data_IF_948412613822
#
_entry.id   IF_948412613822
#
_cell.length_a   1.000
_cell.length_b   1.000
_cell.length_c   1.000
_cell.angle_alpha   90.00
_cell.angle_beta   90.00
_cell.angle_gamma   90.00
#
_symmetry.space_group_name_H-M   'P 1'
#
loop_
_entity.id
_entity.type
_entity.pdbx_description
1 polymer ?
#
# COMPACT_ATOMS: atom_id res chain seq x y z
N UNK A 1 7.05 6.81 8.08
CA UNK A 1 7.48 6.49 10.20
C UNK A 1 7.75 5.53 10.56
N UNK A 2 8.76 6.04 11.57
CA UNK A 2 9.58 4.84 12.58
C UNK A 2 9.04 4.82 13.53
N UNK A 3 8.33 3.52 14.10
CA UNK A 3 7.70 3.41 14.92
C UNK A 3 8.67 3.22 16.41
N UNK A 4 9.84 3.15 16.07
CA UNK A 4 10.47 3.80 17.20
C UNK A 4 10.91 4.96 17.81
N UNK A 5 10.39 5.92 16.92
CA UNK A 5 10.55 6.87 17.13
C UNK A 5 9.18 7.50 17.86
N UNK A 6 9.28 8.12 18.86
CA UNK A 6 8.47 9.32 20.00
C UNK A 6 7.91 10.19 19.56
N UNK A 7 8.37 10.92 18.83
CA UNK A 7 7.94 12.16 17.58
C UNK A 7 7.81 11.86 16.59
N UNK A 8 7.18 10.49 15.93
CA UNK A 8 6.97 10.27 15.13
C UNK A 8 8.17 10.43 13.51
N UNK A 9 8.94 10.49 14.18
CA UNK A 9 9.98 10.37 13.24
C UNK A 9 10.04 9.28 12.01
N UNK A 10 10.64 9.86 10.79
CA UNK A 10 10.78 8.91 9.61
C UNK A 10 12.35 8.28 10.02
N UNK A 11 12.32 7.02 9.17
CA UNK A 11 13.66 6.39 8.55
C UNK A 11 14.48 7.48 7.81
N UNK A 12 15.83 6.79 7.92
CA UNK A 12 16.50 7.62 6.76
C UNK A 12 16.23 7.53 5.41
N UNK A 13 16.38 8.64 4.56
CA UNK A 13 15.93 8.26 2.97
C UNK A 13 16.46 7.31 2.57
N UNK A 14 17.60 7.14 2.75
CA UNK A 14 18.24 5.66 2.09
C UNK A 14 17.78 4.19 2.70
N UNK A 15 16.50 4.25 3.82
CA UNK A 15 15.47 3.51 4.09
C UNK A 15 14.25 3.25 3.61
N UNK A 16 14.00 4.46 3.00
CA UNK A 16 12.36 4.43 2.64
C UNK A 16 12.43 3.48 1.24
N UNK A 17 11.41 3.03 1.79
CA UNK A 17 10.74 2.30 0.11
C UNK A 17 10.62 3.05 -0.99
N UNK A 18 10.00 4.85 -0.78
CA UNK A 18 10.00 5.35 -1.75
C UNK A 18 11.13 6.08 -2.44
N UNK A 19 11.79 6.14 -1.49
CA UNK A 19 13.16 7.18 -1.85
C UNK A 19 14.46 6.15 -2.70
N UNK A 20 13.61 4.88 -1.79
CA UNK A 20 14.83 3.76 -2.63
C UNK A 20 14.42 3.53 -3.85
N UNK A 21 13.00 3.61 -4.26
CA UNK A 21 12.59 3.67 -5.83
C UNK A 21 13.16 4.79 -6.82
N UNK A 22 13.15 5.74 -6.17
CA UNK A 22 13.32 6.98 -6.71
C UNK A 22 14.53 7.01 -7.56
N UNK A 23 15.11 6.61 -6.35
CA UNK A 23 17.11 6.50 -6.53
C UNK A 23 17.41 5.73 -7.86
N UNK A 24 16.95 4.43 -7.25
CA UNK A 24 16.75 3.09 -8.39
C UNK A 24 16.59 3.11 -9.58
N UNK A 25 15.71 4.07 -9.70
CA UNK A 25 14.61 3.98 -11.53
C UNK A 25 15.06 5.52 -12.06
N UNK A 26 15.89 6.40 -11.49
CA UNK A 26 16.46 7.80 -11.60
C UNK A 26 14.49 8.22 -11.72
N UNK A 27 13.20 7.85 -11.48
CA UNK A 27 12.51 8.61 -11.71
C UNK A 27 11.85 9.58 -10.44
N UNK A 28 10.99 10.32 -11.44
CA UNK A 28 10.57 11.51 -10.45
C UNK A 28 9.53 10.93 -9.91
N UNK A 29 9.27 10.91 -8.42
CA UNK A 29 8.19 10.20 -7.45
C UNK A 29 7.60 11.13 -7.10
N UNK A 30 5.94 11.20 -6.85
CA UNK A 30 5.29 12.12 -6.15
C UNK A 30 4.56 10.92 -4.95
N UNK A 31 5.10 11.52 -3.74
CA UNK A 31 5.03 10.68 -2.77
C UNK A 31 3.92 11.37 -2.01
N UNK A 32 2.33 10.74 -2.11
CA UNK A 32 1.14 11.29 -1.65
C UNK A 32 0.79 10.49 -0.33
N UNK A 33 1.43 9.66 0.04
CA UNK A 33 1.67 9.06 1.71
C UNK A 33 1.57 9.86 2.37
N UNK A 34 0.23 9.51 3.02
CA UNK A 34 -0.46 10.42 4.50
C UNK A 34 -0.27 9.21 5.78
N UNK A 35 0.13 9.85 6.80
CA UNK A 35 0.05 8.67 7.80
C UNK A 35 -1.47 9.01 8.40
N UNK A 36 -2.09 7.85 8.59
CA UNK A 36 -3.47 7.29 8.91
C UNK A 36 -4.60 7.06 7.82
N UNK A 37 -3.94 7.17 6.52
CA UNK A 37 -4.60 7.63 5.49
C UNK A 37 -5.85 6.25 5.06
N UNK A 38 -6.76 6.46 5.15
CA UNK A 38 -7.53 5.63 4.48
C UNK A 38 -7.55 5.60 2.84
N UNK A 39 -8.80 5.11 2.01
CA UNK A 39 -9.30 4.63 1.52
C UNK A 39 -9.84 6.18 0.92
N UNK A 40 -9.85 7.12 -0.33
CA UNK A 40 -10.43 8.73 0.05
C UNK A 40 -11.94 8.33 -0.87
N UNK A 41 -12.79 9.39 -0.87
CA UNK A 41 -14.39 9.54 -1.22
C UNK A 41 -13.78 9.48 -3.08
N UNK A 42 -13.05 10.22 -3.05
CA UNK A 42 -12.87 10.52 -4.82
C UNK A 42 -11.55 10.69 -4.98
N UNK A 43 -11.20 10.30 -6.40
CA UNK A 43 -9.74 9.90 -6.95
C UNK A 43 -8.62 11.52 -6.69
N UNK A 44 -7.52 10.96 -6.34
CA UNK A 44 -6.87 12.21 -6.26
C UNK A 44 -6.47 12.81 -7.35
N UNK A 45 -6.16 14.41 -6.81
CA UNK A 45 -5.99 15.10 -8.00
C UNK A 45 -4.00 14.36 -8.47
N UNK A 46 -3.99 14.22 -9.63
CA UNK A 46 -2.69 13.25 -9.63
C UNK A 46 -1.85 14.72 -11.10
N UNK A 47 -1.24 14.70 -10.96
CA UNK A 47 0.13 15.74 -12.08
C UNK A 47 -0.70 14.94 -13.24
N UNK A 48 -0.28 15.81 -14.72
CA UNK A 48 -1.40 15.93 -15.79
C UNK A 48 -0.06 15.09 -16.43
N UNK A 49 0.96 14.79 -16.37
CA UNK A 49 2.05 14.03 -16.96
C UNK A 49 2.42 12.54 -16.25
N UNK A 50 1.44 12.08 -15.36
CA UNK A 50 1.72 10.78 -14.82
C UNK A 50 1.44 9.62 -15.34
N UNK A 51 2.74 9.23 -15.57
CA UNK A 51 3.07 7.82 -16.15
C UNK A 51 2.41 6.23 -15.66
N UNK A 52 2.48 6.55 -14.03
CA UNK A 52 2.35 5.39 -13.58
C UNK A 52 2.26 5.68 -12.21
N UNK A 53 0.56 5.72 -11.82
CA UNK A 53 0.20 5.51 -10.06
C UNK A 53 0.13 4.25 -9.50
N UNK A 54 0.95 4.09 -8.50
CA UNK A 54 1.02 2.86 -7.18
C UNK A 54 0.01 3.30 -6.46
N UNK A 55 -1.15 2.15 -5.99
CA UNK A 55 -1.99 2.51 -5.47
C UNK A 55 -1.85 1.66 -4.14
N UNK A 56 -1.60 1.73 -3.15
CA UNK A 56 -1.61 0.87 -2.05
C UNK A 56 -2.12 1.47 -0.41
N UNK A 57 -3.46 1.13 -0.46
CA UNK A 57 -4.20 1.90 0.78
C UNK A 57 -5.22 0.62 1.24
N UNK A 58 -6.14 0.63 2.61
CA UNK A 58 -7.05 -0.41 2.73
C UNK A 58 -6.68 -0.49 4.09
N UNK A 59 -5.47 -0.54 4.68
CA UNK A 59 -4.67 -0.75 6.30
C UNK A 59 -5.41 -0.20 6.91
N UNK A 60 -5.68 1.05 6.87
CA UNK A 60 -6.42 2.02 7.70
C UNK A 60 -8.07 1.73 7.32
N UNK A 61 -8.23 1.28 6.39
CA UNK A 61 -10.07 1.30 6.43
C UNK A 61 -10.21 0.46 7.22
N UNK A 62 -9.18 -0.83 7.00
CA UNK A 62 -10.14 -2.49 7.96
C UNK A 62 -9.36 -1.77 9.44
N UNK A 63 -8.42 -1.24 10.22
CA UNK A 63 -8.32 -0.98 11.21
C UNK A 63 -9.23 0.22 12.22
N UNK A 64 -10.08 0.66 11.18
CA UNK A 64 -11.13 1.06 11.48
C UNK A 64 -12.62 0.70 11.32
N UNK A 65 -12.60 -0.83 10.96
CA UNK A 65 -13.84 -1.36 11.04
C UNK A 65 -14.33 -1.91 10.10
N UNK A 66 -14.06 -1.58 8.46
CA UNK A 66 -14.22 -1.67 7.51
C UNK A 66 -13.92 -3.17 7.33
N UNK A 67 -15.16 -3.65 6.65
CA UNK A 67 -14.92 -5.47 6.00
C UNK A 67 -14.27 -5.35 4.82
N UNK A 68 -13.45 -6.35 4.54
CA UNK A 68 -12.45 -6.38 3.03
C UNK A 68 -13.31 -5.81 1.83
N UNK A 69 -14.37 -6.55 1.56
CA UNK A 69 -15.34 -6.14 1.04
C UNK A 69 -15.35 -4.80 0.90
N UNK A 70 -16.13 -3.83 1.71
CA UNK A 70 -16.78 -2.66 2.12
C UNK A 70 -15.08 -1.73 1.31
N UNK A 71 -14.03 -2.27 2.06
CA UNK A 71 -12.29 -1.82 1.35
C UNK A 71 -12.36 -1.55 0.67
N UNK A 72 -12.12 -3.15 -0.74
CA UNK A 72 -12.42 -3.06 -1.90
C UNK A 72 -13.50 -2.57 -2.76
N UNK A 73 -14.24 -1.88 -2.41
CA UNK A 73 -16.14 -1.75 -2.71
C UNK A 73 -14.82 0.08 -2.64
N UNK A 74 -14.69 0.97 -1.93
CA UNK A 74 -14.10 1.74 -1.85
C UNK A 74 -12.60 2.34 -2.90
N UNK A 75 -12.23 0.90 -2.61
CA UNK A 75 -11.03 1.35 -4.05
C UNK A 75 -11.58 1.06 -4.97
N UNK A 76 -12.52 0.19 -5.84
CA UNK A 76 -13.15 0.06 -6.44
C UNK A 76 -13.82 1.50 -7.33
N UNK A 77 -14.57 2.22 -6.01
CA UNK A 77 -14.97 3.43 -6.54
C UNK A 77 -14.11 4.61 -6.89
N UNK A 78 -12.60 5.07 -6.20
CA UNK A 78 -11.82 5.62 -6.79
C UNK A 78 -11.13 5.70 -7.72
N UNK A 79 -10.71 4.31 -7.94
CA UNK A 79 -10.00 3.82 -9.02
C UNK A 79 -10.89 3.86 -10.16
N UNK A 80 -11.92 3.20 -10.36
CA UNK A 80 -13.34 3.73 -11.83
C UNK A 80 -13.04 5.49 -11.81
N UNK A 81 -13.01 6.03 -10.66
CA UNK A 81 -12.49 7.85 -11.54
C UNK A 81 -11.25 8.30 -11.98
N UNK A 82 -10.13 7.23 -12.14
CA UNK A 82 -8.70 8.05 -12.67
C UNK A 82 -9.04 7.89 -13.86
N UNK A 83 -8.43 9.20 -14.56
CA UNK A 83 -8.57 9.12 -15.71
C UNK A 83 -7.06 8.55 -16.88
N UNK A 84 -6.24 7.55 -15.90
CA UNK A 84 -5.22 6.96 -16.36
C UNK A 84 -5.56 5.66 -17.32
N UNK A 85 -5.16 5.23 -18.10
CA UNK A 85 -5.22 3.88 -18.41
C UNK A 85 -5.00 2.56 -17.76
N UNK A 86 -5.57 1.54 -17.74
CA UNK A 86 -5.31 0.70 -17.17
C UNK A 86 -3.62 -0.02 -16.54
N UNK A 87 -2.86 0.22 -17.87
CA UNK A 87 -1.69 -0.50 -17.66
C UNK A 87 -0.71 0.99 -17.01
N UNK A 88 -1.81 2.45 -16.72
CA UNK A 88 -0.61 3.21 -15.95
C UNK A 88 -1.27 2.93 -14.45
N UNK A 89 -1.94 2.55 -13.84
CA UNK A 89 -2.84 1.49 -13.06
C UNK A 89 -1.94 0.40 -11.58
N UNK A 90 -0.92 0.92 -10.75
CA UNK A 90 -0.40 -0.56 -10.23
C UNK A 90 -1.18 -0.93 -8.62
N UNK A 91 -2.10 -1.96 -8.67
CA UNK A 91 -2.95 -1.43 -6.99
C UNK A 91 -1.81 -2.89 -6.79
N UNK A 92 -1.29 -2.26 -5.47
CA UNK A 92 -0.41 -2.95 -4.11
C UNK A 92 -1.18 -3.38 -3.49
N UNK A 93 -1.60 -4.21 -2.95
CA UNK A 93 -2.47 -5.28 -1.88
C UNK A 93 -1.20 -4.63 -0.24
N UNK A 94 -1.48 -4.59 0.80
CA UNK A 94 -0.89 -4.22 1.74
C UNK A 94 -0.29 -5.52 2.62
N UNK A 95 0.63 -6.03 3.08
CA UNK A 95 0.85 -7.36 3.87
C UNK A 95 0.24 -7.33 4.63
N UNK A 96 -0.11 -8.63 4.76
CA UNK A 96 -0.74 -8.94 6.03
C UNK A 96 -0.51 -8.46 7.32
N UNK A 97 -1.76 -8.06 8.35
CA UNK A 97 -1.32 -7.62 9.39
C UNK A 97 -0.89 -9.00 10.34
N UNK A 98 -0.29 -8.12 11.23
CA UNK A 98 0.38 -9.65 12.32
C UNK A 98 0.12 -8.97 13.86
N UNK A 99 0.03 -9.85 14.61
CA UNK A 99 -0.11 -9.71 15.79
C UNK A 99 0.84 -8.54 16.51
N UNK A 100 0.18 -7.35 17.28
CA UNK A 100 0.94 -6.50 17.56
C UNK A 100 -0.27 -5.42 18.46
N UNK A 101 0.57 -4.55 18.86
CA UNK A 101 -0.40 -3.37 19.46
C UNK A 101 -1.27 -2.55 19.21
N UNK A 102 -1.33 -2.44 17.29
CA UNK A 102 -2.40 -2.18 17.05
C UNK A 102 -3.59 -3.35 16.23
N UNK A 103 -2.98 -4.13 16.67
CA UNK A 103 -4.08 -5.83 15.82
C UNK A 103 -4.33 -6.50 16.99
N UNK A 104 -5.10 -6.17 17.69
CA UNK A 104 -5.52 -6.73 19.11
C UNK A 104 -6.33 -7.90 18.84
N UNK A 105 -7.12 -8.75 17.29
CA UNK A 105 -7.66 -9.17 17.38
C UNK A 105 -6.96 -10.53 16.04
N UNK A 106 -7.29 -11.42 16.29
CA UNK A 106 -6.95 -12.52 15.08
C UNK A 106 -8.32 -11.85 13.87
N UNK A 107 -8.86 -11.71 14.05
CA UNK A 107 -10.01 -10.98 12.91
C UNK A 107 -9.42 -10.24 12.28
N UNK A 108 -8.69 -8.87 12.40
CA UNK A 108 -8.11 -7.97 11.96
C UNK A 108 -7.00 -8.62 10.72
N UNK A 109 -6.21 -9.56 11.57
CA UNK A 109 -5.49 -10.92 10.67
C UNK A 109 -6.23 -11.26 9.47
N UNK A 110 -7.29 -11.71 9.78
CA UNK A 110 -8.00 -12.56 8.77
C UNK A 110 -8.16 -11.37 7.64
N UNK A 111 -9.20 -10.05 8.18
CA UNK A 111 -9.87 -9.49 7.52
C UNK A 111 -8.33 -9.05 6.32
N UNK A 112 -7.21 -8.65 6.94
CA UNK A 112 -6.06 -8.45 6.23
C UNK A 112 -5.56 -9.53 4.76
N UNK A 113 -5.95 -10.55 4.93
CA UNK A 113 -5.66 -11.92 4.50
C UNK A 113 -6.78 -11.57 3.26
N UNK A 114 -8.04 -11.92 3.81
CA UNK A 114 -9.43 -11.85 2.53
C UNK A 114 -9.38 -11.03 1.90
N UNK A 115 -8.60 -9.25 2.28
CA UNK A 115 -8.75 -8.40 1.55
C UNK A 115 -7.38 -8.62 0.24
N UNK A 116 -6.77 -9.37 0.19
CA UNK A 116 -5.65 -9.84 -0.55
C UNK A 116 -6.24 -10.00 -1.63
N UNK A 117 -7.75 -11.21 -1.50
CA UNK A 117 -8.42 -11.55 -2.74
C UNK A 117 -9.00 -10.78 -3.16
N UNK A 118 -9.74 -9.64 -2.55
CA UNK A 118 -10.81 -8.89 -2.97
C UNK A 118 -9.93 -8.07 -3.91
N UNK A 119 -8.87 -7.26 -3.41
CA UNK A 119 -8.32 -6.25 -4.90
C UNK A 119 -7.51 -7.15 -5.72
N UNK A 120 -7.20 -8.46 -5.44
CA UNK A 120 -6.65 -9.32 -6.66
C UNK A 120 -8.38 -9.44 -7.51
N UNK A 121 -9.39 -9.94 -7.75
CA UNK A 121 -10.56 -10.01 -8.47
C UNK A 121 -10.50 -8.38 -8.86
N UNK A 122 -11.23 -7.48 -7.75
CA UNK A 122 -10.71 -6.14 -8.25
C UNK A 122 -9.96 -5.42 -9.71
N UNK A 123 -8.76 -5.77 -9.37
CA UNK A 123 -7.41 -5.44 -10.45
C UNK A 123 -8.17 -6.44 -11.83
N UNK A 124 -8.66 -7.40 -11.80
CA UNK A 124 -8.88 -8.45 -12.93
C UNK A 124 -10.01 -7.59 -13.45
N UNK A 125 -11.23 -7.34 -12.84
CA UNK A 125 -12.12 -6.89 -12.87
C UNK A 125 -11.73 -5.45 -13.52
N UNK A 126 -11.03 -4.29 -13.41
CA UNK A 126 -10.60 -3.15 -13.76
C UNK A 126 -9.51 -3.74 -15.07
N UNK A 127 -8.75 -4.15 -15.16
CA UNK A 127 -7.80 -4.61 -16.21
C UNK A 127 -6.54 -4.28 -15.78
N UNK A 128 -6.23 -3.72 -14.74
CA UNK A 128 -5.39 -3.10 -13.77
C UNK A 128 -3.86 -3.80 -13.69
N UNK A 129 -2.71 -3.38 -13.47
CA UNK A 129 -1.73 -4.47 -12.73
C UNK A 129 -1.98 -4.61 -12.07
N UNK A 130 -1.17 -5.15 -10.97
CA UNK A 130 -2.05 -6.01 -9.38
C UNK A 130 -0.35 -6.73 -8.99
N UNK A 131 -0.06 -6.13 -7.85
CA UNK A 131 0.73 -6.93 -6.93
C UNK A 131 0.42 -7.16 -5.27
N UNK A 132 0.88 -8.30 -4.55
CA UNK A 132 0.67 -8.56 -3.37
C UNK A 132 1.51 -8.74 -2.90
N UNK A 133 1.70 -7.68 -1.66
CA UNK A 133 2.79 -7.72 -0.83
C UNK A 133 3.05 -8.50 0.22
N UNK A 134 1.84 -9.07 0.43
CA UNK A 134 1.89 -10.32 1.08
C UNK A 134 2.44 -11.96 0.90
N UNK A 135 3.16 -11.41 -0.47
CA UNK A 135 4.33 -12.53 -1.03
C UNK A 135 5.64 -12.13 -0.92
N UNK A 136 5.71 -10.70 -0.45
CA UNK A 136 6.76 -10.17 -0.42
C UNK A 136 7.89 -10.79 0.88
N UNK A 137 7.68 -11.19 1.74
CA UNK A 137 8.25 -11.53 2.94
C UNK A 137 8.64 -9.96 3.70
N UNK A 138 7.64 -9.02 3.86
CA UNK A 138 7.92 -7.65 4.99
C UNK A 138 7.50 -8.44 5.87
N UNK A 139 9.17 -7.96 6.90
CA UNK A 139 9.03 -7.68 8.12
C UNK A 139 7.91 -6.37 8.45
N UNK A 140 7.18 -6.41 9.85
CA UNK A 140 6.53 -5.57 10.27
C UNK A 140 7.27 -5.25 11.71
N UNK A 141 6.89 -4.07 12.27
CA UNK A 141 6.86 -3.71 13.36
C UNK A 141 6.36 -4.01 14.85
N UNK A 142 6.67 -3.89 16.18
CA UNK A 142 5.73 -4.02 17.24
C UNK A 142 4.47 -4.13 16.75
N UNK A 143 3.75 -2.94 15.77
CA UNK A 143 2.26 -2.54 16.30
C UNK A 143 1.64 -3.74 15.26
N UNK A 144 2.36 -4.39 14.49
CA UNK A 144 1.77 -4.99 13.94
C UNK A 144 1.14 -4.76 12.37
N UNK A 145 1.61 -3.59 11.77
CA UNK A 145 1.43 -2.93 10.88
C UNK A 145 2.09 -2.14 10.27
N UNK A 146 3.15 -1.44 10.82
CA UNK A 146 4.52 -0.56 10.02
C UNK A 146 5.32 -1.62 9.84
N UNK A 147 5.64 -0.99 8.50
CA UNK A 147 7.35 -1.72 8.19
C UNK A 147 8.62 -1.25 9.04
N UNK A 148 9.42 -2.27 8.95
CA UNK A 148 10.44 -1.95 9.65
C UNK A 148 11.53 -2.12 8.26
N UNK A 149 12.81 -1.04 9.10
CA UNK A 149 13.87 -0.61 7.88
C UNK A 149 14.08 -1.59 6.68
N UNK A 150 14.22 -2.93 7.16
CA UNK A 150 14.55 -4.17 6.73
C UNK A 150 13.32 -4.43 5.82
N UNK A 151 11.95 -4.11 6.26
CA UNK A 151 10.58 -4.07 5.65
C UNK A 151 10.56 -3.59 4.03
N UNK A 152 11.00 -1.98 4.81
CA UNK A 152 11.00 -0.91 3.75
C UNK A 152 12.25 -1.28 2.53
N UNK A 153 13.11 -2.02 2.78
CA UNK A 153 14.05 -2.32 1.60
C UNK A 153 13.35 -3.54 1.15
N UNK A 154 12.98 -4.28 1.48
CA UNK A 154 12.26 -6.14 1.28
C UNK A 154 11.38 -5.08 0.03
N UNK A 155 10.28 -4.48 0.74
CA UNK A 155 9.19 -3.55 -0.29
C UNK A 155 9.99 -3.03 -1.61
N UNK A 156 11.14 -2.73 -1.52
CA UNK A 156 11.30 -1.71 -2.55
C UNK A 156 12.03 -2.04 -3.43
N UNK A 157 12.76 -3.69 -3.25
CA UNK A 157 13.44 -4.75 -3.77
C UNK A 157 12.42 -5.41 -4.63
N UNK A 158 11.17 -5.71 -4.17
CA UNK A 158 10.20 -6.75 -4.70
C UNK A 158 9.51 -5.52 -5.68
N UNK A 159 9.41 -4.63 -5.10
CA UNK A 159 8.14 -3.69 -6.10
C UNK A 159 9.24 -3.00 -7.32
N UNK A 160 10.43 -2.94 -7.22
CA UNK A 160 11.54 -3.12 -8.60
C UNK A 160 11.38 -3.86 -9.63
N UNK A 161 11.12 -5.32 -9.49
CA UNK A 161 10.97 -6.74 -9.99
C UNK A 161 9.63 -6.74 -10.73
N UNK A 162 8.47 -6.45 -9.71
CA UNK A 162 7.14 -5.84 -10.25
C UNK A 162 7.30 -4.76 -11.58
N UNK A 163 7.98 -3.90 -11.44
CA UNK A 163 8.17 -2.93 -12.35
C UNK A 163 8.85 -2.96 -13.85
N UNK A 164 9.85 -4.18 -13.69
CA UNK A 164 10.88 -4.55 -14.99
C UNK A 164 9.77 -5.03 -15.96
#
# INVERSE_FOLDING_TARGET
YDPRSWLGGRYDVDSRRVDILASETGWEVCNMGENGREIPRSAPDLPADTDLLIFMLGTNDLLQGCSPEQAAGKLKHVLSQLSLKPNQILLIVPPPMAPGQWVPSQQLIDHSRTFAGCCRRLAQQLGIRFADAGEWNISLAYDGVHFTEQGHRAFAANLLEVLR
#
